data_IF_312891552664
#
_entry.id   IF_312891552664
#
_cell.length_a   1.000
_cell.length_b   1.000
_cell.length_c   1.000
_cell.angle_alpha   90.00
_cell.angle_beta   90.00
_cell.angle_gamma   90.00
#
_symmetry.space_group_name_H-M   'P 1'
#
loop_
_entity.id
_entity.type
_entity.pdbx_description
1 polymer ?
#
# COMPACT_ATOMS: atom_id res chain seq x y z
N UNK A 1 0.84 13.33 -29.68
CA UNK A 1 1.51 11.61 -29.15
C UNK A 1 0.98 11.85 -27.84
N UNK A 2 -0.05 11.24 -27.19
CA UNK A 2 -0.51 10.80 -26.05
C UNK A 2 0.71 10.29 -25.14
N UNK A 3 1.13 11.01 -24.03
CA UNK A 3 2.05 10.34 -23.13
C UNK A 3 1.05 9.34 -22.12
N UNK A 4 1.47 7.88 -22.19
CA UNK A 4 0.72 6.86 -21.07
C UNK A 4 1.54 7.35 -19.70
N UNK A 5 1.10 8.20 -19.21
CA UNK A 5 1.43 7.72 -17.70
C UNK A 5 1.16 6.37 -17.14
N UNK A 6 2.29 5.65 -17.02
CA UNK A 6 2.47 4.18 -16.69
C UNK A 6 2.04 4.78 -15.28
N UNK A 7 0.81 4.40 -14.39
CA UNK A 7 0.51 4.53 -13.17
C UNK A 7 1.71 3.45 -12.47
N UNK A 8 2.84 4.18 -11.99
CA UNK A 8 4.27 3.81 -11.53
C UNK A 8 3.40 3.55 -9.73
N UNK A 9 2.96 2.38 -9.65
CA UNK A 9 2.60 1.71 -8.41
C UNK A 9 3.12 2.21 -6.98
N UNK A 10 3.58 3.22 -6.93
CA UNK A 10 4.44 3.99 -5.89
C UNK A 10 4.49 3.55 -4.81
N UNK A 11 3.12 2.89 -4.12
CA UNK A 11 3.26 2.56 -3.18
C UNK A 11 3.92 0.93 -2.93
N UNK A 12 4.57 0.35 -3.98
CA UNK A 12 5.10 -0.66 -3.68
C UNK A 12 6.16 -1.07 -2.76
N UNK A 13 6.24 -1.86 -1.91
CA UNK A 13 7.41 -2.01 -0.94
C UNK A 13 8.30 -2.58 -0.93
N UNK A 14 8.39 -3.51 -2.47
CA UNK A 14 9.28 -4.67 -3.00
C UNK A 14 9.84 -3.76 -4.23
N UNK A 15 11.02 -3.97 -4.63
CA UNK A 15 11.76 -3.64 -5.84
C UNK A 15 11.62 -4.95 -6.87
N UNK A 16 11.70 -3.97 -8.11
CA UNK A 16 11.96 -5.43 -8.51
C UNK A 16 12.86 -5.99 -8.59
N UNK A 17 14.31 -5.81 -9.01
CA UNK A 17 15.25 -6.29 -8.84
C UNK A 17 15.76 -7.25 -6.89
N UNK A 18 14.60 -6.73 -5.89
CA UNK A 18 14.40 -7.75 -5.07
C UNK A 18 13.40 -8.96 -5.18
N UNK A 19 12.14 -8.56 -6.17
CA UNK A 19 11.60 -9.14 -6.16
C UNK A 19 12.57 -10.70 -7.01
N UNK A 20 12.77 -10.60 -8.47
CA UNK A 20 14.13 -10.58 -9.12
C UNK A 20 14.74 -11.91 -8.68
N UNK A 21 15.24 -11.45 -7.03
CA UNK A 21 16.33 -12.33 -6.51
C UNK A 21 15.86 -13.33 -5.98
N UNK A 22 14.67 -13.01 -5.08
CA UNK A 22 13.66 -14.00 -4.46
C UNK A 22 13.12 -14.79 -5.38
N UNK A 23 12.50 -14.51 -7.01
CA UNK A 23 12.10 -16.05 -7.36
C UNK A 23 12.94 -16.44 -8.24
N UNK A 24 14.07 -15.87 -8.42
CA UNK A 24 15.32 -16.92 -8.69
C UNK A 24 16.00 -17.58 -7.93
N UNK A 25 15.74 -17.57 -6.55
CA UNK A 25 16.19 -18.13 -5.39
C UNK A 25 15.50 -19.22 -5.32
N UNK A 26 14.11 -19.63 -5.41
CA UNK A 26 13.14 -20.28 -5.20
C UNK A 26 13.20 -20.95 -6.83
N UNK A 27 13.93 -21.41 -7.95
CA UNK A 27 14.18 -21.80 -8.97
C UNK A 27 13.14 -21.25 -9.95
N UNK A 28 12.56 -20.12 -9.69
CA UNK A 28 11.89 -19.30 -10.57
C UNK A 28 12.42 -18.75 -11.67
N UNK A 29 12.87 -18.78 -13.02
CA UNK A 29 13.81 -17.75 -13.78
C UNK A 29 12.66 -16.89 -14.31
N UNK A 30 11.91 -15.07 -14.41
CA UNK A 30 11.32 -14.54 -14.72
C UNK A 30 12.38 -13.34 -15.02
N UNK A 31 11.88 -12.62 -16.50
CA UNK A 31 12.66 -11.46 -16.79
C UNK A 31 12.00 -10.07 -16.05
N UNK A 32 12.08 -8.85 -16.44
CA UNK A 32 11.44 -7.63 -15.52
C UNK A 32 10.30 -7.42 -15.69
N UNK A 33 9.66 -7.64 -16.82
CA UNK A 33 7.98 -8.13 -17.38
C UNK A 33 7.48 -8.46 -16.28
N UNK A 34 8.06 -9.97 -16.56
CA UNK A 34 6.88 -11.18 -15.92
C UNK A 34 6.43 -10.36 -14.27
N UNK A 35 8.13 -10.15 -13.81
CA UNK A 35 8.33 -9.63 -12.73
C UNK A 35 7.12 -8.51 -12.13
N UNK A 36 7.11 -7.24 -13.26
CA UNK A 36 6.34 -6.16 -13.06
C UNK A 36 4.28 -7.20 -12.48
N UNK A 37 4.52 -7.85 -13.83
CA UNK A 37 2.87 -8.26 -14.04
C UNK A 37 2.79 -9.21 -12.56
N UNK A 38 3.55 -10.09 -12.14
CA UNK A 38 3.82 -11.05 -10.54
C UNK A 38 3.07 -10.08 -9.69
N UNK A 39 4.49 -8.81 -9.31
CA UNK A 39 3.76 -8.18 -8.04
C UNK A 39 2.67 -6.82 -8.89
N UNK A 40 2.31 -6.98 -10.05
CA UNK A 40 1.07 -6.36 -10.08
C UNK A 40 -0.36 -6.91 -9.15
N UNK A 41 -0.05 -8.16 -9.55
CA UNK A 41 -1.49 -9.53 -9.71
C UNK A 41 -1.30 -9.64 -7.75
N UNK A 42 -0.26 -9.49 -7.34
CA UNK A 42 0.10 -9.91 -5.68
C UNK A 42 -0.43 -8.47 -5.18
N UNK A 43 -0.36 -7.44 -5.40
CA UNK A 43 -0.66 -6.84 -5.01
C UNK A 43 -2.21 -6.28 -4.82
N UNK A 44 -2.79 -6.62 -6.16
CA UNK A 44 -4.20 -6.41 -6.17
C UNK A 44 -4.80 -7.37 -5.34
N UNK A 45 -4.19 -8.56 -5.23
CA UNK A 45 -4.75 -9.28 -4.31
C UNK A 45 -4.40 -9.09 -2.63
N UNK A 46 -3.73 -8.53 -2.71
CA UNK A 46 -3.30 -7.90 -1.50
C UNK A 46 -4.34 -7.09 -0.64
N UNK A 47 -5.12 -5.87 -1.60
CA UNK A 47 -5.29 -5.01 -1.77
C UNK A 47 -6.97 -5.40 -1.08
N UNK A 48 -7.22 -6.39 -2.65
CA UNK A 48 -8.55 -6.93 -2.45
C UNK A 48 -8.70 -7.71 -0.79
N UNK A 49 -8.04 -7.79 0.12
CA UNK A 49 -8.19 -9.17 1.35
C UNK A 49 -7.84 -7.78 2.08
N UNK A 50 -7.21 -7.03 1.75
CA UNK A 50 -7.00 -5.83 3.17
C UNK A 50 -8.21 -5.24 3.62
N UNK A 51 -8.69 -5.01 2.95
CA UNK A 51 -10.46 -3.89 2.79
C UNK A 51 -11.24 -5.08 3.77
N UNK A 52 -10.96 -6.93 3.42
CA UNK A 52 -11.89 -7.26 4.74
C UNK A 52 -11.60 -7.44 6.23
N UNK A 53 -10.08 -6.61 6.73
CA UNK A 53 -9.90 -6.49 8.01
C UNK A 53 -9.85 -5.05 8.29
N UNK A 54 -10.07 -4.30 6.97
CA UNK A 54 -10.16 -2.76 7.46
C UNK A 54 -11.24 -2.22 8.11
N UNK A 55 -12.29 -3.37 8.40
CA UNK A 55 -13.47 -3.05 9.38
C UNK A 55 -13.27 -2.81 10.55
N UNK A 56 -12.12 -3.42 11.16
CA UNK A 56 -12.02 -3.74 12.85
C UNK A 56 -10.68 -2.78 13.47
N UNK A 57 -10.16 -1.88 12.41
CA UNK A 57 -8.82 -0.99 12.76
C UNK A 57 -9.16 0.16 12.62
N UNK A 58 -10.37 1.07 11.94
CA UNK A 58 -10.70 2.48 12.28
C UNK A 58 -11.07 3.00 13.49
N UNK A 59 -10.25 2.99 15.01
CA UNK A 59 -10.17 3.90 15.85
C UNK A 59 -8.97 3.63 16.78
N UNK A 60 -8.21 4.29 15.58
CA UNK A 60 -6.94 5.36 16.22
C UNK A 60 -6.40 5.75 15.26
N UNK A 61 -5.80 7.08 14.85
CA UNK A 61 -5.51 8.39 15.73
C UNK A 61 -4.91 9.28 15.07
N UNK A 62 -5.91 10.06 13.96
CA UNK A 62 -5.59 11.12 13.39
C UNK A 62 -7.22 11.89 13.20
N UNK A 63 -7.18 12.90 14.33
CA UNK A 63 -7.77 14.12 14.10
C UNK A 63 -7.26 14.99 15.23
N UNK A 64 -5.97 15.73 15.53
CA UNK A 64 -5.95 16.83 15.83
C UNK A 64 -6.79 17.66 15.67
N UNK A 65 -7.96 17.99 16.13
CA UNK A 65 -8.54 19.27 16.35
C UNK A 65 -9.19 19.27 18.01
N UNK A 66 -8.74 20.70 18.37
CA UNK A 66 -8.58 20.85 19.99
C UNK A 66 -10.25 21.02 20.44
N UNK A 67 -10.15 20.12 21.42
CA UNK A 67 -10.99 20.29 22.35
C UNK A 67 -10.13 21.24 23.48
N UNK A 68 -10.33 22.52 23.60
CA UNK A 68 -10.59 23.80 24.68
C UNK A 68 -11.73 23.67 25.16
N UNK A 69 -11.57 22.87 26.36
CA UNK A 69 -12.52 23.03 27.35
C UNK A 69 -12.36 24.12 27.91
N UNK A 70 -12.70 25.30 27.47
CA UNK A 70 -13.30 26.93 28.13
C UNK A 70 -13.57 25.84 29.32
N UNK A 71 -13.20 26.80 30.46
CA UNK A 71 -13.61 26.69 31.95
C UNK A 71 -14.38 28.22 31.97
N UNK A 72 -15.65 27.88 32.24
CA UNK A 72 -16.48 28.58 32.43
C UNK A 72 -16.61 28.41 34.14
N UNK A 73 -16.19 29.48 34.50
CA UNK A 73 -16.50 30.36 35.87
C UNK A 73 -17.66 30.40 35.89
N UNK A 74 -18.73 29.97 36.72
CA UNK A 74 -19.80 30.67 37.42
C UNK A 74 -20.18 29.84 38.81
N UNK A 75 -19.77 30.28 39.87
CA UNK A 75 -20.62 31.28 40.80
C UNK A 75 -21.12 30.05 41.61
#
# INVERSE_FOLDING_TARGET
>A
MQQISTRVFSDRKVSIVQAIKILKKNGIETNEKQVKEILDFLYLLAKMHSNKNAQDTLIDNTTGKGYRTSKHHLS
#
